data_IF_501383982576
#
_entry.id   IF_501383982576
#
_cell.length_a   1.000
_cell.length_b   1.000
_cell.length_c   1.000
_cell.angle_alpha   90.00
_cell.angle_beta   90.00
_cell.angle_gamma   90.00
#
_symmetry.space_group_name_H-M   'P 1'
#
loop_
_entity.id
_entity.type
_entity.pdbx_description
1 polymer ?
#
# COMPACT_ATOMS: atom_id res chain seq x y z
N UNK A 1 22.23 -31.61 -2.22
CA UNK A 1 22.20 -32.79 -0.60
C UNK A 1 20.70 -33.69 -0.95
N UNK A 2 20.90 -34.58 -1.44
CA UNK A 2 19.50 -35.13 -1.26
C UNK A 2 18.89 -36.25 0.31
N UNK A 3 17.68 -35.98 0.46
CA UNK A 3 17.74 -36.56 1.55
C UNK A 3 16.68 -37.95 1.08
N UNK A 4 16.45 -39.13 1.65
CA UNK A 4 16.03 -40.67 0.94
C UNK A 4 14.63 -40.06 1.61
N UNK A 5 13.49 -40.50 0.82
CA UNK A 5 12.22 -40.58 1.29
C UNK A 5 12.05 -41.80 1.85
N UNK A 6 11.25 -41.47 3.09
CA UNK A 6 10.92 -42.55 4.06
C UNK A 6 10.42 -43.53 3.31
N UNK A 7 10.87 -45.17 3.69
CA UNK A 7 10.05 -46.14 3.61
C UNK A 7 9.85 -46.88 4.80
N UNK A 8 8.91 -47.48 5.33
CA UNK A 8 8.37 -48.23 6.15
C UNK A 8 9.30 -49.90 5.87
N UNK A 9 10.13 -50.08 6.32
CA UNK A 9 11.36 -51.68 6.36
C UNK A 9 9.91 -52.67 6.71
N UNK A 10 9.35 -53.35 6.41
CA UNK A 10 8.66 -54.44 6.97
C UNK A 10 9.78 -55.26 7.95
N UNK A 11 9.68 -55.57 8.88
CA UNK A 11 10.60 -55.91 9.95
C UNK A 11 10.53 -57.33 9.91
N UNK A 12 9.56 -58.20 9.01
CA UNK A 12 9.63 -59.61 8.94
C UNK A 12 10.56 -59.63 7.67
N UNK A 13 10.36 -59.22 6.49
CA UNK A 13 11.30 -59.59 5.14
C UNK A 13 12.10 -58.49 4.50
N UNK A 14 12.22 -57.49 5.60
CA UNK A 14 13.52 -56.36 5.20
C UNK A 14 13.02 -55.78 4.28
N UNK A 15 11.49 -55.96 3.40
CA UNK A 15 11.07 -55.38 2.24
C UNK A 15 10.29 -53.90 2.29
N UNK A 16 10.34 -53.12 1.37
CA UNK A 16 10.10 -51.47 1.67
C UNK A 16 8.49 -51.54 1.10
N UNK A 17 7.61 -51.07 2.37
CA UNK A 17 6.29 -51.34 2.20
C UNK A 17 5.53 -50.07 2.04
N UNK A 18 4.57 -49.97 0.88
CA UNK A 18 3.86 -48.88 0.25
C UNK A 18 2.85 -48.64 1.30
N UNK A 19 2.82 -47.17 1.85
CA UNK A 19 1.34 -46.79 2.56
C UNK A 19 0.88 -46.26 1.80
N UNK A 20 -0.49 -47.17 1.82
CA UNK A 20 -1.84 -46.45 0.37
C UNK A 20 -2.50 -45.86 1.56
N UNK A 21 -3.00 -44.32 1.64
CA UNK A 21 -3.69 -44.16 2.39
C UNK A 21 -3.07 -44.04 4.55
N UNK A 22 -3.14 -42.90 5.15
CA UNK A 22 -2.66 -42.60 6.50
C UNK A 22 -3.55 -43.92 7.09
N UNK A 23 -4.03 -45.61 7.20
CA UNK A 23 -4.35 -46.48 7.45
C UNK A 23 -3.03 -46.95 8.58
N UNK A 24 -3.62 -47.04 10.00
CA UNK A 24 -2.32 -47.34 10.86
C UNK A 24 -2.09 -48.74 10.63
N UNK A 25 -1.89 -49.55 9.24
CA UNK A 25 -1.71 -50.80 9.13
C UNK A 25 -1.69 -50.92 7.72
N UNK A 26 -0.53 -51.52 7.05
CA UNK A 26 -0.23 -51.87 5.93
C UNK A 26 0.33 -53.47 5.30
N UNK A 27 -0.40 -54.03 4.69
CA UNK A 27 0.16 -55.22 4.16
C UNK A 27 1.44 -55.43 3.33
N UNK A 28 2.35 -55.63 4.05
CA UNK A 28 3.64 -55.82 3.05
C UNK A 28 3.80 -56.99 1.76
N UNK A 29 3.41 -56.43 0.57
CA UNK A 29 3.30 -57.34 -0.68
C UNK A 29 4.10 -58.16 -0.78
N UNK A 30 5.16 -57.90 0.12
CA UNK A 30 6.88 -59.39 -0.31
C UNK A 30 5.56 -60.46 -0.12
N UNK A 31 5.79 -60.24 2.26
CA UNK A 31 5.82 -61.34 2.52
C UNK A 31 4.42 -61.48 3.65
N UNK A 32 3.18 -60.83 3.11
CA UNK A 32 2.12 -60.57 3.80
C UNK A 32 2.03 -60.21 4.99
N UNK A 33 2.87 -59.67 5.89
CA UNK A 33 2.93 -59.26 7.24
C UNK A 33 2.75 -57.42 7.38
N UNK A 34 1.50 -57.56 8.49
CA UNK A 34 1.15 -56.52 8.74
C UNK A 34 2.37 -55.03 9.36
N UNK A 35 2.79 -54.25 8.39
CA UNK A 35 3.49 -53.06 8.87
C UNK A 35 2.42 -52.47 9.80
N UNK A 36 2.61 -52.06 10.94
CA UNK A 36 1.99 -50.69 11.61
C UNK A 36 3.09 -49.79 11.70
N UNK A 37 2.23 -48.42 11.13
CA UNK A 37 3.33 -47.51 12.04
C UNK A 37 3.44 -47.27 13.33
N UNK A 38 4.34 -46.46 13.58
CA UNK A 38 3.74 -46.16 14.91
C UNK A 38 3.14 -44.94 15.28
N UNK A 39 2.56 -44.75 16.02
CA UNK A 39 1.27 -43.67 16.32
C UNK A 39 1.54 -42.12 16.17
N UNK A 40 3.01 -42.27 17.05
CA UNK A 40 3.87 -40.89 17.49
C UNK A 40 4.22 -40.66 15.54
N UNK A 41 4.64 -41.61 14.43
CA UNK A 41 4.97 -41.40 13.00
C UNK A 41 3.88 -40.64 11.90
N UNK A 42 2.88 -41.35 12.25
CA UNK A 42 1.15 -40.73 11.66
C UNK A 42 0.94 -39.65 12.25
N UNK A 43 1.12 -39.13 13.42
CA UNK A 43 1.01 -37.93 14.12
C UNK A 43 1.84 -36.52 13.52
N UNK A 44 2.78 -37.22 13.77
CA UNK A 44 4.10 -36.10 13.14
C UNK A 44 3.68 -36.00 11.72
N UNK A 45 3.18 -36.88 10.57
CA UNK A 45 3.39 -36.58 9.61
C UNK A 45 1.50 -35.82 8.62
N UNK A 46 0.92 -36.07 10.13
CA UNK A 46 -0.55 -35.44 10.03
C UNK A 46 -0.28 -34.04 10.09
N UNK A 47 0.29 -34.34 11.52
CA UNK A 47 0.43 -32.62 12.10
C UNK A 47 1.75 -31.37 11.28
N UNK A 48 2.83 -32.37 10.16
CA UNK A 48 3.41 -31.65 9.27
C UNK A 48 2.48 -30.97 8.20
N UNK A 49 1.71 -32.03 7.71
CA UNK A 49 0.48 -31.84 6.68
C UNK A 49 -0.12 -30.63 6.62
N UNK A 50 -0.86 -30.35 8.22
CA UNK A 50 -1.97 -29.20 8.35
C UNK A 50 -0.85 -28.38 8.77
N UNK A 51 0.24 -28.45 9.67
CA UNK A 51 0.75 -27.03 9.67
C UNK A 51 0.86 -26.22 8.23
N UNK A 52 1.40 -26.99 7.38
CA UNK A 52 2.21 -26.79 5.85
C UNK A 52 0.65 -26.32 5.17
N UNK A 53 0.00 -26.86 5.05
CA UNK A 53 -1.95 -26.52 4.42
C UNK A 53 -2.33 -24.86 4.76
N UNK A 54 -2.12 -24.93 6.17
CA UNK A 54 -2.43 -23.79 6.85
C UNK A 54 -1.72 -22.25 6.51
N UNK A 55 -0.55 -22.41 6.66
CA UNK A 55 0.71 -21.75 6.14
C UNK A 55 0.14 -21.15 4.45
N UNK A 56 0.35 -22.34 3.83
CA UNK A 56 -0.27 -22.10 2.44
C UNK A 56 -1.38 -21.66 1.89
N UNK A 57 -2.93 -21.73 3.07
CA UNK A 57 -3.61 -21.09 3.24
C UNK A 57 -3.91 -19.69 3.41
N UNK A 58 -2.61 -19.45 3.94
CA UNK A 58 -2.47 -18.13 4.59
C UNK A 58 -2.12 -17.23 3.38
N UNK A 59 -1.17 -17.87 2.76
CA UNK A 59 -0.12 -17.31 1.65
C UNK A 59 -1.33 -16.78 0.56
N UNK A 60 -2.46 -18.06 0.18
CA UNK A 60 -3.35 -17.88 -0.64
C UNK A 60 -4.02 -16.53 -0.32
N UNK A 61 -4.45 -16.53 1.10
CA UNK A 61 -5.58 -15.58 0.98
C UNK A 61 -5.16 -13.74 1.40
N UNK A 62 -3.80 -13.73 1.50
CA UNK A 62 -3.07 -12.81 1.37
C UNK A 62 -2.55 -12.04 -0.04
N UNK A 63 -2.54 -13.07 -0.55
CA UNK A 63 -2.23 -12.87 -2.12
C UNK A 63 -3.50 -12.15 -2.71
N UNK A 64 -4.52 -12.89 -2.67
CA UNK A 64 -5.94 -12.46 -2.98
C UNK A 64 -6.24 -11.39 -2.91
N UNK A 65 -6.30 -11.13 -1.16
CA UNK A 65 -6.71 -9.48 -0.34
C UNK A 65 -5.62 -8.36 -1.73
N UNK A 66 -3.98 -8.93 -1.30
CA UNK A 66 -3.38 -7.81 -2.64
C UNK A 66 -3.79 -7.72 -4.32
N UNK A 67 -4.17 -8.91 -4.81
CA UNK A 67 -4.69 -8.33 -6.17
C UNK A 67 -6.03 -7.58 -5.66
N UNK A 68 -7.27 -7.86 -5.08
CA UNK A 68 -8.01 -6.95 -4.72
C UNK A 68 -7.85 -6.05 -4.55
N UNK A 69 -6.77 -5.19 -3.38
CA UNK A 69 -6.62 -3.96 -3.71
C UNK A 69 -5.43 -3.43 -4.39
N UNK A 70 -4.64 -3.86 -5.45
CA UNK A 70 -4.09 -3.84 -7.08
C UNK A 70 -5.79 -3.39 -8.06
N UNK A 71 -6.74 -4.19 -7.85
CA UNK A 71 -7.65 -4.38 -8.63
C UNK A 71 -8.76 -2.83 -8.43
N UNK A 72 -8.58 -2.49 -7.37
CA UNK A 72 -9.57 -1.12 -6.89
C UNK A 72 -8.74 0.09 -6.84
N UNK A 73 -7.51 -0.01 -6.40
CA UNK A 73 -6.76 0.77 -5.97
C UNK A 73 -5.40 0.89 -6.93
N UNK A 74 -4.63 -0.12 -6.98
CA UNK A 74 -2.96 0.28 -7.86
C UNK A 74 -3.23 0.20 -9.53
N UNK A 75 -4.14 -0.57 -10.30
CA UNK A 75 -3.97 -0.81 -11.51
C UNK A 75 -4.27 0.34 -12.35
N UNK A 76 -3.98 -0.40 -13.78
CA UNK A 76 -4.52 0.26 -14.63
C UNK A 76 -6.28 0.89 -14.61
N UNK A 77 -6.83 -0.20 -13.63
CA UNK A 77 -8.23 0.22 -13.43
C UNK A 77 -8.47 1.01 -12.40
N UNK A 78 -7.59 1.21 -11.43
CA UNK A 78 -7.97 2.39 -10.56
C UNK A 78 -7.61 3.75 -11.26
N UNK A 79 -7.19 4.10 -11.86
CA UNK A 79 -6.83 5.09 -12.70
C UNK A 79 -7.90 5.70 -13.26
N UNK A 80 -8.80 4.67 -13.79
CA UNK A 80 -9.84 4.74 -14.28
C UNK A 80 -11.28 5.03 -13.45
N UNK A 81 -11.33 4.57 -12.58
CA UNK A 81 -12.19 4.17 -11.18
C UNK A 81 -11.86 5.42 -10.22
N UNK A 82 -10.75 6.18 -10.19
CA UNK A 82 -10.59 7.25 -8.93
C UNK A 82 -11.13 8.85 -9.38
N UNK A 83 -10.76 8.74 -10.59
CA UNK A 83 -11.81 10.07 -11.98
C UNK A 83 -12.79 9.69 -11.44
N UNK A 84 -13.97 9.78 -10.37
CA UNK A 84 -15.26 9.69 -10.30
C UNK A 84 -15.82 11.54 -9.99
N UNK A 85 -14.60 11.91 -9.73
CA UNK A 85 -15.01 13.19 -10.12
C UNK A 85 -14.32 13.96 -11.81
N UNK A 86 -14.08 13.05 -12.66
CA UNK A 86 -14.24 13.74 -13.91
C UNK A 86 -15.47 13.03 -14.07
N UNK A 87 -16.46 12.71 -13.78
CA UNK A 87 -17.91 12.29 -14.62
C UNK A 87 -18.59 13.51 -14.14
N UNK A 88 -18.04 13.77 -12.78
CA UNK A 88 -18.53 14.93 -11.87
C UNK A 88 -18.08 16.31 -12.83
N UNK A 89 -16.79 16.25 -12.87
CA UNK A 89 -16.43 17.70 -13.50
C UNK A 89 -17.28 17.84 -14.49
N UNK A 90 -17.19 16.66 -15.81
CA UNK A 90 -17.87 16.79 -17.14
C UNK A 90 -19.04 16.77 -16.73
N UNK A 91 -19.67 16.26 -16.06
CA UNK A 91 -21.17 16.67 -15.84
C UNK A 91 -21.65 18.31 -15.47
N UNK A 92 -20.92 18.46 -14.87
CA UNK A 92 -20.99 20.20 -13.99
C UNK A 92 -20.31 21.22 -15.31
N UNK A 93 -19.41 20.75 -15.76
CA UNK A 93 -18.99 21.11 -17.16
C UNK A 93 -20.01 21.37 -18.21
N UNK A 94 -20.80 20.34 -18.59
CA UNK A 94 -21.58 20.24 -19.56
C UNK A 94 -23.19 20.95 -18.85
N UNK A 95 -23.43 20.93 -17.81
CA UNK A 95 -24.69 21.79 -17.25
C UNK A 95 -24.79 22.98 -17.55
N UNK A 96 -23.31 23.80 -17.33
CA UNK A 96 -22.59 25.14 -17.24
C UNK A 96 -22.60 25.38 -19.12
N UNK A 97 -22.05 24.69 -20.01
CA UNK A 97 -22.26 24.42 -21.45
C UNK A 97 -23.50 24.94 -21.98
N UNK A 98 -24.28 23.58 -21.51
CA UNK A 98 -25.57 23.44 -22.21
C UNK A 98 -26.53 24.86 -21.38
N UNK A 99 -26.62 25.13 -20.34
CA UNK A 99 -27.28 26.20 -19.76
C UNK A 99 -26.80 27.57 -20.43
N UNK A 100 -25.85 28.33 -20.86
CA UNK A 100 -24.67 28.83 -21.36
C UNK A 100 -25.82 28.77 -23.02
N UNK A 101 -25.58 27.68 -24.17
CA UNK A 101 -26.22 27.80 -24.95
C UNK A 101 -27.49 28.14 -24.88
N UNK A 102 -28.26 27.60 -23.80
CA UNK A 102 -29.60 27.84 -23.71
C UNK A 102 -30.25 29.25 -23.57
N UNK A 103 -29.40 29.75 -22.70
CA UNK A 103 -29.00 31.19 -22.61
C UNK A 103 -28.78 31.94 -23.93
N UNK A 104 -27.96 31.60 -24.41
CA UNK A 104 -27.06 32.18 -25.88
C UNK A 104 -28.63 32.11 -26.77
N UNK A 105 -29.15 30.96 -26.91
CA UNK A 105 -30.31 30.50 -27.62
C UNK A 105 -31.65 31.31 -27.68
N UNK A 106 -31.89 31.91 -26.22
CA UNK A 106 -32.92 32.46 -26.00
C UNK A 106 -32.83 34.05 -26.42
N UNK A 107 -31.63 34.59 -26.01
CA UNK A 107 -31.62 35.76 -26.33
C UNK A 107 -30.68 36.29 -27.58
N UNK A 108 -30.78 35.02 -28.53
CA UNK A 108 -30.89 34.91 -30.17
C UNK A 108 -32.10 35.07 -30.70
N UNK A 109 -33.10 34.67 -30.00
CA UNK A 109 -34.80 34.58 -30.30
C UNK A 109 -35.12 33.58 -31.24
N UNK A 110 -33.75 32.59 -30.61
CA UNK A 110 -33.85 31.11 -31.46
C UNK A 110 -34.98 30.06 -30.70
N UNK A 111 -35.08 30.31 -29.90
CA UNK A 111 -35.92 29.11 -28.59
C UNK A 111 -37.39 29.21 -29.01
N UNK A 112 -38.06 30.28 -29.76
CA UNK A 112 -39.74 29.76 -30.24
C UNK A 112 -39.92 29.12 -31.07
N UNK A 113 -38.80 28.37 -31.61
CA UNK A 113 -39.30 27.25 -32.74
C UNK A 113 -39.77 25.74 -32.01
N UNK A 114 -40.00 24.58 -32.31
CA UNK A 114 -40.27 23.31 -31.95
C UNK A 114 -38.42 22.76 -31.97
N UNK A 115 -37.76 23.10 -32.47
CA UNK A 115 -36.16 23.36 -32.21
C UNK A 115 -36.17 23.16 -30.66
N UNK A 116 -36.61 24.61 -29.74
CA UNK A 116 -36.04 24.64 -28.67
C UNK A 116 -37.13 24.09 -27.14
N UNK A 117 -38.05 23.18 -27.86
CA UNK A 117 -38.08 22.30 -26.76
C UNK A 117 -37.79 21.21 -26.81
N UNK A 118 -37.06 20.58 -27.99
CA UNK A 118 -36.47 19.20 -28.18
C UNK A 118 -35.21 19.04 -27.68
N UNK A 119 -34.83 20.29 -27.54
CA UNK A 119 -33.25 20.82 -27.70
C UNK A 119 -32.83 19.99 -25.70
N UNK A 120 -33.12 20.64 -25.12
CA UNK A 120 -33.63 19.82 -23.73
C UNK A 120 -33.55 18.20 -23.61
N UNK A 121 -34.72 17.82 -24.05
CA UNK A 121 -34.44 16.15 -24.09
C UNK A 121 -33.61 15.65 -24.86
N UNK A 122 -33.20 15.61 -25.93
CA UNK A 122 -32.39 14.86 -26.81
C UNK A 122 -30.51 15.02 -25.58
N UNK A 123 -30.22 16.40 -24.99
CA UNK A 123 -29.17 16.84 -24.17
C UNK A 123 -29.35 15.73 -22.90
N UNK A 124 -30.73 15.68 -22.41
CA UNK A 124 -30.81 14.71 -21.26
C UNK A 124 -30.94 13.17 -21.57
N UNK A 125 -31.26 12.70 -23.02
CA UNK A 125 -30.92 11.37 -23.49
C UNK A 125 -29.38 11.35 -23.61
N UNK A 126 -28.63 12.01 -24.18
CA UNK A 126 -27.54 11.74 -24.54
C UNK A 126 -26.52 11.69 -23.50
N UNK A 127 -27.00 12.72 -22.46
CA UNK A 127 -25.99 12.49 -20.88
C UNK A 127 -26.44 10.95 -20.18
N UNK A 128 -27.99 10.55 -20.42
CA UNK A 128 -27.93 9.67 -19.35
C UNK A 128 -26.84 8.35 -20.86
N UNK A 129 -26.93 8.23 -22.09
CA UNK A 129 -26.66 7.36 -22.81
C UNK A 129 -24.62 7.26 -22.77
N UNK A 130 -24.47 8.32 -22.36
CA UNK A 130 -22.89 8.34 -22.40
C UNK A 130 -22.35 7.76 -21.17
N UNK A 131 -23.23 8.47 -19.86
CA UNK A 131 -23.36 7.84 -18.41
C UNK A 131 -23.23 6.43 -18.76
N UNK A 132 -24.37 5.81 -19.46
CA UNK A 132 -24.85 4.57 -19.21
C UNK A 132 -23.42 3.67 -19.99
N UNK A 133 -23.04 4.04 -21.13
CA UNK A 133 -21.69 3.65 -22.12
C UNK A 133 -20.62 3.56 -21.10
N UNK A 134 -20.31 4.90 -20.09
CA UNK A 134 -18.89 4.40 -19.26
C UNK A 134 -19.31 3.62 -17.96
N UNK A 135 -20.94 3.63 -17.60
CA UNK A 135 -21.12 2.29 -16.33
C UNK A 135 -20.56 1.14 -16.76
N UNK A 136 -21.05 0.68 -17.97
CA UNK A 136 -20.74 -0.65 -18.83
C UNK A 136 -19.50 -0.66 -19.25
N UNK A 137 -18.95 -0.04 -19.19
CA UNK A 137 -17.20 0.30 -20.08
C UNK A 137 -16.26 0.03 -18.59
N UNK A 138 -17.40 0.51 -17.23
CA UNK A 138 -16.75 0.46 -15.98
C UNK A 138 -16.54 -0.86 -15.43
N UNK A 139 -17.90 -1.62 -15.78
CA UNK A 139 -18.17 -2.79 -14.94
C UNK A 139 -17.46 -4.27 -16.02
N UNK A 140 -17.01 -3.77 -17.14
CA UNK A 140 -16.87 -4.93 -18.07
C UNK A 140 -15.75 -5.57 -17.92
N UNK A 141 -14.73 -5.06 -17.22
CA UNK A 141 -13.02 -5.55 -16.91
C UNK A 141 -12.83 -6.59 -15.72
N UNK A 142 -13.61 -7.14 -15.79
CA UNK A 142 -13.40 -8.33 -14.51
C UNK A 142 -13.28 -9.79 -14.51
N UNK A 143 -11.57 -9.98 -14.99
CA UNK A 143 -11.38 -11.33 -15.19
C UNK A 143 -9.60 -11.57 -15.41
N UNK A 144 -9.08 -10.75 -14.30
CA UNK A 144 -7.90 -11.21 -14.12
C UNK A 144 -7.90 -12.92 -12.70
N UNK A 145 -7.58 -13.70 -13.92
CA UNK A 145 -6.86 -14.99 -12.94
C UNK A 145 -5.98 -14.52 -11.41
N UNK A 146 -6.47 -15.21 -10.42
CA UNK A 146 -5.38 -14.73 -9.14
C UNK A 146 -4.24 -16.06 -9.36
N UNK A 147 -3.43 -14.98 -8.98
CA UNK A 147 -2.13 -15.28 -9.35
C UNK A 147 -1.85 -16.95 -7.41
N UNK A 148 -1.35 -18.12 -8.20
CA UNK A 148 -1.17 -18.92 -6.73
C UNK A 148 0.12 -18.33 -6.51
N UNK A 149 0.62 -18.66 -5.37
CA UNK A 149 2.15 -19.18 -4.76
C UNK A 149 2.70 -20.08 -5.38
N UNK A 150 3.81 -19.69 -6.04
CA UNK A 150 4.62 -20.88 -6.65
C UNK A 150 5.62 -21.40 -5.18
N UNK A 151 5.61 -22.25 -4.91
CA UNK A 151 6.53 -23.27 -4.00
C UNK A 151 7.65 -24.17 -4.99
N UNK A 152 8.85 -23.93 -4.57
CA UNK A 152 9.96 -24.67 -4.30
C UNK A 152 9.51 -26.30 -4.35
N UNK A 153 9.81 -27.43 -5.18
CA UNK A 153 9.84 -28.62 -4.68
C UNK A 153 11.12 -29.12 -4.06
N UNK A 154 10.96 -30.28 -3.30
CA UNK A 154 11.87 -30.58 -2.48
C UNK A 154 12.22 -31.49 -3.03
N UNK A 155 13.75 -31.84 -3.79
CA UNK A 155 14.09 -33.12 -3.96
C UNK A 155 14.23 -33.96 -3.10
N UNK A 156 13.48 -35.35 -2.98
CA UNK A 156 14.25 -36.68 -2.00
C UNK A 156 14.64 -37.52 -3.33
N UNK A 157 15.32 -38.44 -2.43
CA UNK A 157 16.10 -39.86 -3.25
C UNK A 157 14.71 -41.00 -2.84
N UNK A 158 14.15 -41.77 -4.07
CA UNK A 158 13.49 -43.11 -3.78
C UNK A 158 14.15 -43.72 -3.07
N UNK A 159 13.82 -44.29 -1.82
CA UNK A 159 14.85 -45.15 -1.08
C UNK A 159 14.83 -46.77 -1.94
N UNK A 160 13.92 -47.33 -2.74
CA UNK A 160 14.05 -48.22 -3.33
C UNK A 160 15.08 -48.36 -4.67
N UNK A 161 14.84 -47.73 -5.46
CA UNK A 161 15.13 -47.32 -6.80
C UNK A 161 16.59 -45.81 -6.98
N UNK A 162 16.59 -45.02 -6.19
CA UNK A 162 17.61 -43.90 -5.74
C UNK A 162 16.99 -42.91 -6.54
N UNK A 163 16.22 -43.03 -7.86
CA UNK A 163 15.73 -41.85 -8.77
C UNK A 163 15.22 -40.71 -7.97
N UNK A 164 15.69 -39.18 -8.02
CA UNK A 164 15.12 -38.24 -7.42
C UNK A 164 13.61 -37.98 -7.74
N UNK A 165 13.00 -37.47 -6.94
CA UNK A 165 11.46 -37.12 -7.30
C UNK A 165 11.60 -35.79 -6.65
N UNK A 166 10.76 -34.87 -6.75
CA UNK A 166 10.24 -33.84 -6.50
C UNK A 166 9.03 -33.53 -5.48
N UNK A 167 9.07 -33.43 -4.01
CA UNK A 167 7.62 -33.57 -3.02
C UNK A 167 7.42 -32.07 -3.31
N UNK A 168 6.23 -31.91 -3.35
CA UNK A 168 5.61 -30.11 -3.09
C UNK A 168 5.54 -30.27 -1.38
N UNK A 169 5.74 -28.79 -0.70
CA UNK A 169 5.43 -28.81 0.49
C UNK A 169 4.12 -29.22 1.25
N UNK A 170 4.17 -30.09 2.03
CA UNK A 170 2.46 -30.29 2.66
C UNK A 170 2.24 -31.90 1.69
N UNK A 171 2.90 -32.10 0.95
CA UNK A 171 2.45 -33.95 0.20
C UNK A 171 3.23 -34.93 1.11
N UNK A 172 2.50 -35.71 2.02
CA UNK A 172 2.61 -36.53 3.06
C UNK A 172 3.02 -37.82 1.77
N UNK A 173 2.43 -38.23 1.17
CA UNK A 173 2.53 -39.30 -0.07
C UNK A 173 2.33 -39.02 -1.71
N UNK A 174 3.08 -39.47 -1.56
CA UNK A 174 3.53 -39.74 -3.19
C UNK A 174 4.12 -40.80 -3.78
N UNK A 175 4.00 -40.89 -5.29
CA UNK A 175 4.80 -42.26 -5.75
C UNK A 175 5.81 -42.03 -6.54
N UNK A 176 6.93 -42.93 -6.29
CA UNK A 176 7.94 -42.59 -7.32
C UNK A 176 7.73 -42.99 -8.56
N UNK A 177 7.63 -41.92 -9.61
CA UNK A 177 7.51 -41.94 -11.44
C UNK A 177 8.19 -43.38 -11.73
N UNK A 178 9.61 -43.99 -11.45
CA UNK A 178 9.97 -45.07 -11.64
C UNK A 178 9.74 -46.23 -11.73
N UNK A 179 9.81 -46.14 -10.15
CA UNK A 179 9.57 -47.94 -9.14
C UNK A 179 8.30 -48.19 -8.75
N UNK A 180 7.15 -46.60 -8.47
CA UNK A 180 6.07 -47.13 -8.08
C UNK A 180 6.34 -47.05 -6.76
N UNK A 181 7.20 -47.09 -6.41
CA UNK A 181 7.50 -47.18 -4.94
C UNK A 181 6.89 -45.97 -3.98
N UNK A 182 5.83 -45.80 -2.95
CA UNK A 182 5.55 -44.46 -2.32
C UNK A 182 6.83 -43.74 -1.66
N UNK A 183 6.54 -42.33 -1.63
CA UNK A 183 7.36 -41.62 -1.37
C UNK A 183 6.96 -41.10 0.17
N UNK A 184 7.39 -41.24 1.26
CA UNK A 184 7.23 -40.34 2.80
C UNK A 184 8.36 -39.31 2.78
N UNK A 185 7.80 -37.99 3.17
CA UNK A 185 8.98 -37.16 3.55
C UNK A 185 9.67 -37.29 4.64
N UNK A 186 10.52 -37.35 4.65
CA UNK A 186 11.88 -37.72 5.74
C UNK A 186 12.03 -36.16 6.75
N UNK A 187 12.80 -36.19 7.99
CA UNK A 187 12.58 -35.08 8.92
C UNK A 187 13.61 -33.62 8.13
N UNK A 188 14.09 -34.01 7.49
CA UNK A 188 14.76 -32.84 6.67
C UNK A 188 14.27 -32.17 5.73
N UNK A 189 13.21 -33.14 4.83
CA UNK A 189 12.32 -32.77 3.86
C UNK A 189 10.80 -31.87 4.47
N UNK A 190 10.50 -32.21 5.15
CA UNK A 190 9.62 -31.97 6.66
C UNK A 190 10.05 -30.69 6.68
N UNK A 191 11.14 -30.39 7.38
CA UNK A 191 11.44 -29.01 7.46
C UNK A 191 11.99 -28.14 6.82
N UNK A 192 12.59 -28.71 5.29
CA UNK A 192 12.75 -27.84 4.56
C UNK A 192 11.05 -27.32 4.29
N UNK A 193 10.48 -28.03 4.27
CA UNK A 193 8.96 -27.95 3.71
C UNK A 193 7.84 -26.85 4.62
N UNK A 194 8.37 -26.78 5.97
CA UNK A 194 7.92 -25.46 6.70
C UNK A 194 8.60 -24.39 6.22
N UNK A 195 9.80 -24.47 6.26
CA UNK A 195 10.68 -22.92 5.82
C UNK A 195 10.09 -22.73 4.13
N UNK A 196 9.72 -23.50 3.57
CA UNK A 196 9.66 -23.31 2.47
C UNK A 196 7.83 -22.29 2.59
N UNK A 197 7.23 -22.82 2.87
CA UNK A 197 5.96 -22.68 3.46
C UNK A 197 5.91 -21.54 4.30
N UNK A 198 6.59 -21.17 5.28
CA UNK A 198 6.95 -19.79 6.05
C UNK A 198 7.44 -19.14 4.85
N UNK A 199 8.85 -19.28 3.89
CA UNK A 199 8.76 -17.65 3.63
C UNK A 199 7.84 -17.19 2.02
N UNK A 200 6.64 -18.40 1.92
CA UNK A 200 5.83 -18.48 0.95
C UNK A 200 4.97 -17.65 1.78
N UNK A 201 4.14 -17.84 2.76
CA UNK A 201 3.28 -16.84 3.74
C UNK A 201 4.60 -15.31 3.87
N UNK A 202 5.09 -15.23 4.33
CA UNK A 202 5.79 -14.07 4.28
C UNK A 202 5.88 -13.30 2.73
N UNK A 203 6.27 -13.92 1.81
CA UNK A 203 6.29 -13.18 0.63
C UNK A 203 4.43 -12.57 0.17
N UNK A 204 3.81 -13.24 0.60
CA UNK A 204 2.82 -13.10 0.24
C UNK A 204 2.28 -12.14 1.45
N UNK A 205 2.59 -11.81 2.66
CA UNK A 205 1.97 -10.35 3.09
C UNK A 205 2.81 -9.42 3.17
N UNK A 206 3.99 -9.72 2.54
CA UNK A 206 4.88 -8.10 1.97
C UNK A 206 4.31 -7.74 0.75
N UNK A 207 3.87 -8.81 -0.33
CA UNK A 207 3.58 -8.37 -1.68
C UNK A 207 1.88 -7.46 -0.82
N UNK A 208 0.81 -8.05 -0.08
CA UNK A 208 -0.37 -7.82 0.30
C UNK A 208 0.27 -6.48 0.77
N UNK A 209 0.60 -5.87 1.52
CA UNK A 209 1.58 -4.68 2.16
C UNK A 209 2.22 -3.85 1.36
N UNK A 210 3.00 -3.93 -0.15
CA UNK A 210 2.95 -3.61 -1.09
C UNK A 210 1.76 -3.04 -1.64
N UNK A 211 0.76 -4.11 -2.28
CA UNK A 211 -0.05 -3.77 -3.08
C UNK A 211 -1.33 -2.99 -1.98
N UNK A 212 -1.04 -2.93 -0.70
CA UNK A 212 -1.85 -1.72 -0.24
C UNK A 212 -1.48 -0.35 -0.37
N UNK A 213 -0.31 -0.22 -0.40
CA UNK A 213 0.99 1.07 -0.05
C UNK A 213 0.70 1.52 -1.70
N UNK A 214 0.80 0.84 -2.40
CA UNK A 214 0.74 1.60 -3.86
C UNK A 214 -0.83 1.96 -3.87
N UNK A 215 -1.86 1.34 -3.44
CA UNK A 215 -3.24 1.85 -3.26
C UNK A 215 -3.80 3.24 -2.43
N UNK A 216 -2.94 2.80 -1.30
CA UNK A 216 -3.15 3.88 -0.82
C UNK A 216 -2.16 5.22 -1.25
N UNK A 217 -1.41 4.94 -1.92
CA UNK A 217 -0.77 6.26 -2.40
C UNK A 217 -1.15 6.25 -3.49
N UNK A 218 -2.14 5.89 -4.27
CA UNK A 218 -2.94 5.81 -5.58
C UNK A 218 -4.17 7.08 -5.36
N UNK A 219 -4.92 6.65 -4.03
CA UNK A 219 -6.00 7.41 -3.13
C UNK A 219 -5.18 8.75 -2.67
N UNK A 220 -4.47 8.61 -2.11
CA UNK A 220 -3.30 9.79 -1.89
C UNK A 220 -2.95 10.86 -3.08
N UNK A 221 -2.71 10.18 -4.21
CA UNK A 221 -2.22 11.48 -5.17
C UNK A 221 -3.82 11.62 -5.68
N UNK A 222 -4.38 11.15 -6.05
CA UNK A 222 -6.14 11.43 -6.12
C UNK A 222 -6.40 11.89 -5.47
N UNK A 223 -6.08 12.44 -4.06
CA UNK A 223 -7.27 13.42 -3.10
C UNK A 223 -6.96 14.32 -3.33
N UNK A 224 -8.28 15.15 -3.26
CA UNK A 224 -8.53 16.77 -3.10
C UNK A 224 -8.10 17.79 -2.28
N UNK A 225 -7.54 17.35 -1.28
CA UNK A 225 -6.72 17.60 0.11
C UNK A 225 -6.33 18.92 -0.19
N UNK A 226 -5.00 18.89 -1.59
CA UNK A 226 -4.35 20.11 -1.92
C UNK A 226 -4.99 21.00 -2.90
N UNK A 227 -6.03 20.41 -3.57
CA UNK A 227 -7.08 20.70 -4.08
C UNK A 227 -8.39 21.47 -3.22
N UNK A 228 -8.69 21.06 -2.22
CA UNK A 228 -10.04 21.63 -2.18
C UNK A 228 -10.19 22.80 -2.22
N UNK A 229 -9.78 23.74 -0.89
CA UNK A 229 -9.55 24.95 -1.04
C UNK A 229 -9.84 25.98 -2.61
N UNK A 230 -8.48 25.77 -3.48
CA UNK A 230 -8.89 26.08 -4.75
C UNK A 230 -10.30 25.95 -5.36
N UNK A 231 -10.71 23.92 -5.61
CA UNK A 231 -12.04 24.02 -6.22
C UNK A 231 -13.34 24.64 -5.17
N UNK A 232 -12.97 24.52 -4.21
CA UNK A 232 -14.39 25.79 -3.24
C UNK A 232 -14.07 26.95 -3.26
N UNK A 233 -13.22 27.42 -3.38
CA UNK A 233 -12.85 29.17 -3.69
C UNK A 233 -12.65 29.37 -4.96
N UNK A 234 -11.86 28.41 -6.00
CA UNK A 234 -11.92 28.78 -7.27
C UNK A 234 -13.14 28.19 -8.10
N UNK A 235 -13.97 27.46 -7.33
CA UNK A 235 -15.36 27.61 -8.34
C UNK A 235 -16.52 29.07 -8.52
N UNK A 236 -16.42 29.45 -7.09
CA UNK A 236 -17.10 31.10 -7.33
C UNK A 236 -16.20 31.59 -7.86
N UNK A 237 -14.88 31.70 -8.25
CA UNK A 237 -14.22 32.50 -8.63
C UNK A 237 -14.92 32.93 -10.38
N UNK A 238 -15.00 31.79 -11.19
CA UNK A 238 -15.59 32.00 -12.76
C UNK A 238 -16.69 32.49 -12.13
N UNK A 239 -17.66 32.28 -11.59
CA UNK A 239 -19.45 32.61 -11.19
C UNK A 239 -18.84 34.33 -11.02
N UNK A 240 -18.52 34.82 -9.63
CA UNK A 240 -18.04 35.93 -9.76
C UNK A 240 -17.82 37.19 -10.77
N UNK A 241 -16.02 36.89 -11.12
CA UNK A 241 -15.30 37.36 -12.01
C UNK A 241 -16.09 37.19 -13.01
N UNK A 242 -16.77 36.00 -13.92
CA UNK A 242 -17.80 36.22 -15.28
C UNK A 242 -18.78 37.04 -14.99
N UNK A 243 -19.59 37.27 -13.91
CA UNK A 243 -20.70 37.81 -13.70
C UNK A 243 -20.28 39.40 -13.66
N UNK A 244 -19.20 39.89 -12.82
CA UNK A 244 -18.32 40.77 -12.86
C UNK A 244 -18.16 41.54 -14.02
N UNK A 245 -17.98 41.07 -15.07
CA UNK A 245 -16.89 41.12 -16.40
C UNK A 245 -18.17 41.36 -17.35
N UNK A 246 -19.04 40.65 -17.28
CA UNK A 246 -20.21 40.60 -17.79
C UNK A 246 -21.63 41.41 -17.91
N UNK A 247 -21.91 41.84 -16.60
CA UNK A 247 -21.89 43.17 -16.05
C UNK A 247 -21.35 44.44 -15.99
N UNK A 248 -20.19 44.29 -16.09
CA UNK A 248 -19.40 45.90 -16.72
C UNK A 248 -19.38 46.01 -18.04
N UNK A 249 -19.61 44.80 -18.75
CA UNK A 249 -19.96 45.36 -20.33
C UNK A 249 -20.91 45.75 -20.59
N UNK A 250 -21.94 44.68 -20.52
CA UNK A 250 -23.72 45.45 -20.53
C UNK A 250 -23.84 46.40 -20.02
N UNK A 251 -23.34 46.98 -18.81
CA UNK A 251 -23.65 48.30 -18.39
C UNK A 251 -22.81 49.47 -19.34
N UNK A 252 -21.31 49.10 -20.02
CA UNK A 252 -20.71 49.70 -20.89
C UNK A 252 -21.51 49.90 -22.24
N UNK A 253 -22.44 49.29 -22.91
CA UNK A 253 -22.82 48.66 -23.94
C UNK A 253 -24.42 49.55 -23.41
N UNK A 254 -24.62 49.94 -22.42
CA UNK A 254 -25.69 50.94 -21.84
C UNK A 254 -26.97 49.61 -21.97
N UNK A 255 -26.84 48.33 -21.76
CA UNK A 255 -27.96 47.48 -22.19
C UNK A 255 -28.49 47.31 -20.38
N UNK A 256 -27.86 47.55 -19.89
CA UNK A 256 -28.41 47.76 -18.46
C UNK A 256 -28.84 48.83 -17.86
N UNK A 257 -29.66 49.33 -16.80
CA UNK A 257 -29.97 50.47 -16.06
C UNK A 257 -29.63 49.99 -14.99
N UNK A 258 -29.48 48.94 -14.41
CA UNK A 258 -28.72 48.80 -13.01
C UNK A 258 -28.10 49.22 -12.03
N UNK A 259 -28.03 49.40 -10.75
CA UNK A 259 -27.73 50.66 -9.80
C UNK A 259 -25.85 49.85 -10.48
N UNK A 260 -25.39 51.08 -10.17
CA UNK A 260 -23.85 50.78 -10.00
C UNK A 260 -23.35 49.92 -8.91
N UNK A 261 -23.74 50.09 -7.63
CA UNK A 261 -23.50 49.13 -6.72
C UNK A 261 -23.46 48.26 -6.67
N UNK A 262 -24.39 47.32 -7.51
CA UNK A 262 -24.15 45.74 -8.07
C UNK A 262 -23.10 45.58 -8.63
N UNK A 263 -22.10 46.38 -9.84
CA UNK A 263 -20.97 46.02 -10.04
C UNK A 263 -19.99 46.08 -8.95
N UNK A 264 -20.47 47.20 -7.81
CA UNK A 264 -18.85 47.27 -7.04
C UNK A 264 -19.07 46.67 -6.16
N UNK A 265 -20.07 45.45 -6.03
CA UNK A 265 -20.16 44.39 -4.82
C UNK A 265 -19.72 43.07 -5.68
N UNK A 266 -19.88 43.03 -6.85
CA UNK A 266 -19.35 41.74 -7.46
C UNK A 266 -17.84 41.22 -7.81
N UNK A 267 -17.33 43.36 -8.05
CA UNK A 267 -15.91 43.12 -7.80
C UNK A 267 -15.53 42.94 -6.68
N UNK A 268 -15.98 43.64 -6.03
CA UNK A 268 -15.49 43.26 -4.20
C UNK A 268 -15.38 41.78 -4.00
N UNK A 269 -16.64 41.26 -4.51
CA UNK A 269 -16.72 39.36 -4.46
C UNK A 269 -15.22 39.03 -5.06
N UNK A 270 -15.18 39.24 -6.12
CA UNK A 270 -14.15 38.82 -7.09
C UNK A 270 -12.75 38.82 -6.57
N UNK A 271 -12.69 40.49 -6.43
CA UNK A 271 -11.28 40.62 -5.33
C UNK A 271 -10.71 40.02 -3.80
N UNK A 272 -11.96 39.77 -3.29
CA UNK A 272 -11.75 39.25 -2.54
C UNK A 272 -11.81 37.08 -2.06
N UNK A 273 -12.09 37.02 -2.88
CA UNK A 273 -11.84 35.35 -3.73
C UNK A 273 -10.06 35.54 -4.25
N UNK A 274 -9.92 36.25 -4.90
CA UNK A 274 -8.85 36.51 -5.38
C UNK A 274 -7.62 36.48 -3.98
N UNK A 275 -7.87 37.49 -3.06
CA UNK A 275 -7.19 37.58 -2.01
C UNK A 275 -7.35 36.17 -0.85
N UNK A 276 -7.96 35.86 -0.91
CA UNK A 276 -8.08 34.56 0.41
C UNK A 276 -7.42 33.51 -0.62
N UNK A 277 -7.81 33.29 -2.01
CA UNK A 277 -6.45 32.35 -2.68
C UNK A 277 -5.60 32.49 -2.49
N UNK A 278 -4.91 33.99 -2.64
CA UNK A 278 -3.31 34.59 -2.64
C UNK A 278 -3.13 33.99 -1.44
N UNK A 279 -3.79 34.21 -0.17
CA UNK A 279 -3.25 33.96 1.25
C UNK A 279 -3.00 32.39 1.79
N UNK A 280 -4.07 31.57 1.00
CA UNK A 280 -3.94 30.22 0.95
C UNK A 280 -2.54 30.05 0.25
N UNK A 281 -2.44 29.87 -0.14
CA UNK A 281 -1.03 29.95 -1.29
C UNK A 281 -0.15 30.18 -0.22
N UNK A 282 0.26 31.70 0.38
CA UNK A 282 1.35 32.47 0.76
C UNK A 282 1.33 31.74 2.64
N UNK A 283 0.20 31.27 2.85
CA UNK A 283 0.45 30.34 4.44
C UNK A 283 1.01 28.95 4.15
N UNK A 284 0.61 28.06 2.70
CA UNK A 284 0.77 26.72 2.66
C UNK A 284 2.19 26.56 2.19
N UNK A 285 2.74 28.01 0.92
CA UNK A 285 4.14 28.09 1.24
C UNK A 285 5.39 28.11 2.38
N UNK A 286 4.58 29.06 3.31
CA UNK A 286 5.26 29.14 4.43
C UNK A 286 5.73 27.92 5.42
N UNK A 287 4.62 27.14 5.75
CA UNK A 287 4.74 26.21 6.39
C UNK A 287 4.73 24.91 5.37
N UNK A 288 4.94 25.10 4.61
CA UNK A 288 6.27 24.41 3.27
C UNK A 288 7.62 24.35 3.58
N UNK A 289 7.58 25.91 3.99
CA UNK A 289 9.35 26.28 4.20
C UNK A 289 9.81 26.06 5.39
N UNK A 290 8.53 26.23 6.79
CA UNK A 290 9.22 25.17 7.98
C UNK A 290 9.58 24.17 7.74
N UNK A 291 8.70 23.18 7.46
CA UNK A 291 8.78 21.71 7.06
C UNK A 291 9.98 21.31 6.74
N UNK A 292 10.23 21.99 5.10
CA UNK A 292 11.67 21.60 4.64
C UNK A 292 12.80 22.40 5.60
N UNK A 293 12.80 23.44 6.56
CA UNK A 293 13.54 23.85 7.39
C UNK A 293 14.01 22.69 8.39
N UNK A 294 12.80 22.40 8.95
CA UNK A 294 13.25 21.35 10.14
C UNK A 294 13.49 19.84 9.48
N UNK A 295 13.36 19.72 8.45
CA UNK A 295 13.81 18.44 7.44
C UNK A 295 15.66 18.96 7.23
N UNK A 296 16.01 19.98 7.12
CA UNK A 296 17.14 20.53 6.08
C UNK A 296 18.94 19.24 7.30
N UNK A 297 18.41 19.49 8.43
CA UNK A 297 19.85 18.85 9.21
C UNK A 297 19.58 17.11 8.85
N UNK A 298 18.32 16.71 9.18
CA UNK A 298 18.86 15.45 7.91
C UNK A 298 18.89 15.23 6.74
N UNK A 299 18.99 15.59 5.70
CA UNK A 299 19.40 16.30 4.47
C UNK A 299 20.83 16.30 4.72
N UNK A 300 21.29 17.34 4.94
CA UNK A 300 23.06 17.06 5.49
C UNK A 300 23.88 15.82 6.49
N UNK A 301 22.80 15.58 7.29
CA UNK A 301 24.15 14.86 8.27
C UNK A 301 23.80 13.41 7.50
N UNK A 302 22.45 12.64 6.75
CA UNK A 302 22.85 11.71 6.00
C UNK A 302 22.63 11.31 4.59
N UNK A 303 23.00 12.25 3.99
CA UNK A 303 23.58 12.65 2.70
C UNK A 303 21.86 12.29 2.21
N UNK A 304 20.62 12.77 3.05
CA UNK A 304 19.56 12.43 2.32
C UNK A 304 19.12 12.76 1.38
N UNK A 305 18.37 12.49 0.43
CA UNK A 305 17.39 12.57 -1.02
C UNK A 305 15.81 12.92 -0.38
N UNK A 306 15.47 14.21 -0.68
CA UNK A 306 13.86 14.55 -0.82
C UNK A 306 13.41 13.52 -1.72
N UNK A 307 12.36 13.04 -1.61
CA UNK A 307 11.16 12.67 -2.21
C UNK A 307 10.50 13.16 -2.35
N UNK A 308 9.97 13.54 -3.71
CA UNK A 308 9.35 14.57 -4.31
C UNK A 308 8.01 14.43 -4.11
N UNK A 309 7.52 13.05 -4.14
CA UNK A 309 6.00 12.52 -3.73
C UNK A 309 5.55 11.58 -3.13
N UNK A 310 4.44 10.92 -2.71
CA UNK A 310 3.83 10.14 -2.26
C UNK A 310 4.49 8.90 -2.94
N UNK A 311 4.67 8.62 -4.06
CA UNK A 311 5.21 7.24 -4.95
C UNK A 311 6.51 7.12 -4.82
N UNK A 312 7.76 8.57 -4.91
CA UNK A 312 8.70 8.41 -4.35
C UNK A 312 9.01 7.53 -3.29
N UNK A 313 7.90 7.90 -2.13
CA UNK A 313 7.61 7.14 -0.77
C UNK A 313 7.79 6.01 -0.84
N UNK A 314 6.78 5.58 -1.62
CA UNK A 314 6.14 4.33 -1.85
C UNK A 314 7.24 3.17 -2.19
N UNK A 315 8.02 3.91 -3.08
CA UNK A 315 8.78 3.14 -4.25
C UNK A 315 10.31 3.27 -3.22
N UNK A 316 10.53 3.70 -1.98
CA UNK A 316 11.40 3.50 -0.66
C UNK A 316 10.78 2.36 0.15
N UNK A 317 9.96 2.05 0.13
CA UNK A 317 8.99 1.11 1.08
C UNK A 317 9.12 -0.26 0.77
N UNK A 318 8.57 -0.07 -0.67
CA UNK A 318 8.79 -1.41 -1.54
C UNK A 318 10.13 -2.23 -2.01
N UNK A 319 11.06 -1.22 -1.51
CA UNK A 319 12.64 -1.84 -1.80
C UNK A 319 12.89 -2.09 -0.69
N UNK A 320 12.58 -1.11 0.49
CA UNK A 320 13.54 -1.49 1.66
C UNK A 320 12.75 -1.68 2.83
N UNK A 321 11.39 -1.77 3.09
CA UNK A 321 10.40 -2.05 4.17
C UNK A 321 9.56 -3.04 3.80
N UNK A 322 10.27 -4.37 4.19
CA UNK A 322 9.31 -5.33 4.42
C UNK A 322 8.08 -5.85 6.05
N UNK A 323 8.44 -4.65 5.98
CA UNK A 323 6.73 -4.69 7.07
C UNK A 323 5.34 -4.16 6.53
N UNK A 324 4.53 -3.97 7.15
CA UNK A 324 3.30 -3.64 7.09
C UNK A 324 3.65 -1.98 7.41
N UNK A 325 2.74 -0.61 6.83
CA UNK A 325 2.48 0.73 6.94
C UNK A 325 1.45 1.09 7.27
N UNK A 326 0.57 1.46 8.55
CA UNK A 326 -0.43 1.83 8.89
C UNK A 326 -0.78 2.46 7.55
N UNK A 327 -2.30 2.88 7.26
CA UNK A 327 -2.63 3.12 5.76
C UNK A 327 -3.00 4.78 6.30
N UNK A 328 -3.46 5.30 7.55
CA UNK A 328 -3.09 6.94 7.99
C UNK A 328 -1.42 7.30 7.73
N UNK A 329 -0.60 6.50 7.54
CA UNK A 329 0.30 6.64 7.53
C UNK A 329 0.45 6.96 5.44
N UNK A 330 0.19 6.50 4.89
CA UNK A 330 0.11 6.37 3.39
C UNK A 330 -0.42 7.63 3.44
N UNK A 331 -1.48 8.17 3.52
CA UNK A 331 -2.37 9.08 3.39
C UNK A 331 -1.33 10.53 3.40
N UNK A 332 -1.32 11.59 2.39
CA UNK A 332 -0.64 12.50 2.13
C UNK A 332 -1.66 13.99 2.52
N UNK A 333 -1.45 14.40 3.80
CA UNK A 333 -1.89 15.25 3.74
C UNK A 333 -1.28 16.90 2.89
N UNK A 334 -2.56 17.93 2.95
CA UNK A 334 -1.59 18.97 2.53
C UNK A 334 -0.26 19.53 2.66
N UNK A 335 0.60 19.44 3.53
CA UNK A 335 2.31 19.36 4.50
C UNK A 335 2.88 18.18 4.01
N UNK A 336 3.00 17.08 3.22
CA UNK A 336 3.34 16.11 3.37
C UNK A 336 5.06 16.71 2.54
N UNK A 337 5.83 15.89 3.52
CA UNK A 337 7.34 16.05 2.87
C UNK A 337 7.99 14.86 3.20
N UNK A 338 8.92 14.12 2.18
CA UNK A 338 9.84 12.97 3.04
C UNK A 338 11.10 12.83 2.40
N UNK A 339 12.38 12.38 3.31
CA UNK A 339 13.57 12.15 3.10
C UNK A 339 14.22 10.41 3.16
N UNK A 340 15.19 10.30 2.01
CA UNK A 340 15.43 8.77 2.41
C UNK A 340 17.23 9.08 2.48
N UNK A 341 17.77 8.41 3.07
CA UNK A 341 19.32 8.43 3.34
C UNK A 341 19.79 7.00 3.75
N UNK A 342 20.85 6.79 4.44
CA UNK A 342 21.24 5.95 5.63
C UNK A 342 21.61 6.37 6.50
N UNK A 343 21.56 6.16 7.66
CA UNK A 343 21.96 5.99 9.15
C UNK A 343 22.62 4.77 9.73
N UNK A 344 23.80 5.21 10.04
CA UNK A 344 25.15 3.94 10.34
C UNK A 344 24.70 2.55 9.18
N UNK A 345 24.66 2.67 7.97
CA UNK A 345 24.55 1.83 6.91
C UNK A 345 23.16 1.27 7.13
N UNK A 346 21.93 1.47 7.49
CA UNK A 346 20.70 1.11 7.14
C UNK A 346 19.99 1.95 6.57
N UNK A 347 19.29 1.68 5.68
CA UNK A 347 18.33 2.50 4.71
C UNK A 347 17.27 3.12 5.62
N UNK A 348 17.34 4.60 5.88
CA UNK A 348 16.56 5.36 6.63
C UNK A 348 15.19 6.26 5.65
N UNK A 349 13.89 5.92 5.86
CA UNK A 349 13.25 6.95 5.80
C UNK A 349 12.43 8.14 6.44
N UNK A 350 11.85 9.44 6.63
CA UNK A 350 11.28 10.02 7.34
C UNK A 350 10.99 11.06 7.05
N UNK A 351 9.04 10.76 6.88
CA UNK A 351 8.04 11.43 6.59
C UNK A 351 7.40 12.49 7.72
N UNK A 352 7.29 13.10 7.42
CA UNK A 352 6.69 14.28 8.05
C UNK A 352 5.69 15.19 6.96
N UNK A 353 4.24 14.74 7.88
CA UNK A 353 2.85 15.06 7.50
C UNK A 353 2.28 15.81 8.81
N UNK A 354 2.78 17.13 8.79
CA UNK A 354 1.91 18.07 10.40
C UNK A 354 0.53 17.86 10.67
N UNK A 355 0.17 18.38 9.21
CA UNK A 355 -1.40 18.49 9.24
C UNK A 355 -2.11 17.48 8.68
N UNK A 356 -2.89 16.81 9.43
CA UNK A 356 -3.50 15.41 9.02
C UNK A 356 -4.66 16.01 7.86
N UNK A 357 -5.64 15.34 7.06
CA UNK A 357 -6.18 15.25 5.90
C UNK A 357 -7.77 14.88 6.40
N UNK A 358 -7.79 14.67 7.63
CA UNK A 358 -9.25 14.08 8.58
C UNK A 358 -8.88 14.04 10.12
N UNK A 359 -10.21 13.63 11.07
CA UNK A 359 -10.00 13.24 12.06
C UNK A 359 -9.50 11.54 12.30
N UNK A 360 -9.76 10.94 10.46
CA UNK A 360 -8.64 9.77 10.41
C UNK A 360 -7.54 9.22 10.12
N UNK A 361 -7.21 10.71 9.19
CA UNK A 361 -6.20 10.94 8.62
C UNK A 361 -4.95 11.99 9.48
N UNK A 362 -4.88 11.68 10.75
CA UNK A 362 -4.47 12.76 11.67
C UNK A 362 -3.16 13.08 11.44
N UNK A 363 -2.30 14.08 11.79
CA UNK A 363 -0.69 14.61 11.15
C UNK A 363 -0.50 14.17 12.16
N UNK A 364 1.08 13.07 10.94
CA UNK A 364 2.30 12.72 12.25
C UNK A 364 3.58 12.99 11.66
N UNK A 365 4.77 12.69 12.04
CA UNK A 365 5.77 12.58 11.81
C UNK A 365 6.65 11.01 11.90
N UNK A 366 6.85 10.26 10.83
CA UNK A 366 7.78 9.06 11.07
C UNK A 366 8.62 8.91 10.83
N UNK A 367 9.70 8.16 11.83
CA UNK A 367 10.92 7.56 11.19
C UNK A 367 10.96 6.34 10.80
N UNK A 368 12.17 5.89 10.10
CA UNK A 368 12.34 4.27 9.53
C UNK A 368 13.50 3.85 9.89
N UNK A 369 14.03 3.01 10.21
CA UNK A 369 15.11 2.58 9.24
C UNK A 369 15.23 1.07 9.18
N UNK A 370 15.21 0.75 7.92
CA UNK A 370 15.31 -0.77 7.21
C UNK A 370 15.95 -1.40 7.99
N UNK A 371 15.90 -2.98 8.65
CA UNK A 371 16.55 -3.25 8.83
C UNK A 371 15.90 -5.07 9.40
N UNK A 372 16.64 -6.02 9.15
CA UNK A 372 16.28 -7.21 9.34
C UNK A 372 16.61 -7.70 10.76
N UNK A 373 15.53 -7.96 12.05
CA UNK A 373 15.60 -8.33 13.02
C UNK A 373 14.62 -9.49 12.97
N UNK A 374 15.79 -10.55 13.95
CA UNK A 374 15.14 -12.28 13.72
C UNK A 374 13.73 -11.89 15.13
N UNK A 375 14.08 -11.20 15.74
CA UNK A 375 13.32 -11.30 17.23
C UNK A 375 12.90 -9.78 17.70
N UNK A 376 12.43 -9.11 17.02
CA UNK A 376 11.85 -7.83 17.61
C UNK A 376 11.37 -7.50 18.81
N UNK A 377 11.20 -8.49 19.55
CA UNK A 377 10.50 -8.30 21.37
C UNK A 377 11.76 -8.36 21.95
N UNK A 378 12.77 -9.17 21.70
CA UNK A 378 14.20 -9.27 22.02
C UNK A 378 14.43 -7.99 21.97
N UNK A 379 14.79 -7.39 20.95
CA UNK A 379 15.32 -6.34 20.76
C UNK A 379 14.97 -5.09 21.83
N UNK A 380 13.98 -4.90 21.59
CA UNK A 380 12.94 -3.75 22.39
C UNK A 380 13.33 -3.99 23.63
N UNK A 381 13.94 -4.94 24.73
CA UNK A 381 14.85 -4.75 25.83
C UNK A 381 16.19 -4.13 25.99
N UNK A 382 16.81 -4.74 24.68
CA UNK A 382 18.48 -4.69 24.83
C UNK A 382 18.69 -2.84 25.32
N UNK A 383 19.55 -2.94 26.20
CA UNK A 383 20.29 -1.17 26.26
C UNK A 383 20.10 -0.71 26.06
N UNK A 384 20.56 -0.62 24.84
CA UNK A 384 21.11 0.61 23.51
C UNK A 384 19.66 0.77 22.74
N UNK A 385 18.42 -0.15 22.99
CA UNK A 385 17.16 -0.01 22.25
C UNK A 385 16.31 1.00 23.16
N UNK A 386 16.83 0.70 24.47
CA UNK A 386 15.64 1.15 25.90
C UNK A 386 15.93 2.67 25.61
N UNK A 387 17.76 3.01 25.70
CA UNK A 387 18.44 3.90 25.53
C UNK A 387 17.64 4.53 23.91
N UNK A 388 17.97 4.51 23.49
CA UNK A 388 17.23 4.91 21.83
C UNK A 388 15.92 5.93 22.13
N UNK A 389 14.69 4.82 22.49
CA UNK A 389 13.20 4.76 23.25
C UNK A 389 13.40 6.38 23.75
N UNK A 390 14.02 6.19 25.06
CA UNK A 390 13.73 7.37 25.98
C UNK A 390 14.28 8.75 25.00
N UNK A 391 15.46 9.02 24.24
CA UNK A 391 15.91 9.78 23.51
C UNK A 391 14.07 10.39 22.51
N UNK A 392 14.09 9.01 21.56
CA UNK A 392 12.19 9.77 20.76
C UNK A 392 11.78 10.04 22.20
N UNK A 393 10.70 9.62 23.07
CA UNK A 393 10.31 10.15 23.21
C UNK A 393 10.16 11.61 24.05
N UNK A 394 11.75 11.70 24.15
CA UNK A 394 12.06 13.34 25.06
C UNK A 394 11.45 13.95 24.04
N UNK A 395 11.11 13.28 22.31
CA UNK A 395 11.05 14.53 21.62
C UNK A 395 9.48 14.27 20.77
N UNK A 396 8.83 13.45 21.81
CA UNK A 396 7.34 13.50 21.73
C UNK A 396 6.86 12.17 20.55
N UNK A 397 8.23 11.34 20.07
CA UNK A 397 7.86 9.78 19.62
C UNK A 397 7.58 8.67 20.32
N UNK A 398 6.83 7.65 19.75
CA UNK A 398 6.69 6.36 20.13
C UNK A 398 7.49 5.59 19.78
N UNK A 399 8.66 4.59 20.09
CA UNK A 399 9.37 3.75 19.60
C UNK A 399 9.03 2.36 19.70
N UNK A 400 8.60 1.77 18.08
CA UNK A 400 8.52 0.35 17.92
C UNK A 400 8.77 0.00 17.51
N UNK A 401 9.46 -1.61 17.64
CA UNK A 401 10.43 -2.42 16.84
C UNK A 401 9.38 -3.73 16.43
N UNK A 402 9.71 -3.66 14.42
CA UNK A 402 8.99 -4.62 13.59
C UNK A 402 9.75 -5.10 13.37
N UNK A 403 9.70 -6.41 12.76
CA UNK A 403 10.45 -7.38 12.04
C UNK A 403 11.47 -7.07 10.81
N UNK A 404 10.60 -5.66 10.34
CA UNK A 404 11.33 -4.86 8.90
C UNK A 404 12.46 -3.59 9.55
N UNK A 405 12.26 -3.14 11.38
CA UNK A 405 12.95 -2.47 11.76
C UNK A 405 12.43 -1.77 13.06
N UNK A 406 12.73 -0.71 13.39
CA UNK A 406 12.52 0.37 14.35
C UNK A 406 11.57 1.38 13.67
N UNK A 407 10.28 1.63 14.36
CA UNK A 407 9.84 3.08 13.91
C UNK A 407 9.69 3.72 15.09
N UNK A 408 9.95 4.77 14.45
CA UNK A 408 9.55 6.24 15.37
C UNK A 408 8.15 7.32 15.06
N UNK A 409 7.10 7.23 15.48
CA UNK A 409 6.33 8.14 15.63
C UNK A 409 5.67 8.71 16.21
N UNK A 410 5.53 9.98 16.43
CA UNK A 410 4.68 11.50 16.62
C UNK A 410 3.58 11.78 16.09
N UNK A 411 2.76 11.49 16.53
CA UNK A 411 1.12 12.04 16.17
C UNK A 411 0.47 12.90 16.67
N UNK A 412 -0.74 13.71 15.94
CA UNK A 412 -1.41 15.07 15.95
C UNK A 412 -0.67 16.03 16.53
N UNK A 413 -0.31 16.60 18.29
CA UNK A 413 0.24 17.38 18.46
C UNK A 413 1.45 17.42 18.97
N UNK A 414 2.22 16.20 19.15
CA UNK A 414 3.19 16.26 19.16
C UNK A 414 4.16 16.33 17.58
N UNK A 415 3.62 15.71 16.54
CA UNK A 415 3.79 16.27 14.99
C UNK A 415 4.26 17.73 14.92
N UNK A 416 3.03 18.57 15.15
CA UNK A 416 2.86 19.92 14.58
C UNK A 416 4.11 20.44 15.71
N UNK A 417 3.84 20.18 17.22
CA UNK A 417 4.97 20.74 17.71
C UNK A 417 6.61 21.01 17.31
N UNK A 418 6.68 19.09 17.42
CA UNK A 418 8.02 19.35 16.47
C UNK A 418 8.66 20.01 15.26
N UNK A 419 7.53 20.02 14.44
CA UNK A 419 8.39 21.31 13.34
C UNK A 419 7.88 22.74 13.62
N UNK A 420 6.77 22.96 14.57
CA UNK A 420 7.13 24.17 15.23
C UNK A 420 8.80 24.33 15.58
N UNK A 421 9.19 23.94 16.28
CA UNK A 421 10.25 23.88 16.81
C UNK A 421 11.38 24.27 15.84
N UNK A 422 11.35 23.38 14.72
CA UNK A 422 12.64 23.14 14.28
C UNK A 422 13.86 22.11 14.17
N UNK A 423 13.76 21.82 15.44
CA UNK A 423 14.29 20.75 16.11
C UNK A 423 15.03 19.30 15.13
N UNK A 424 15.04 20.14 13.86
CA UNK A 424 15.82 19.17 13.14
C UNK A 424 17.10 18.31 13.42
N UNK A 425 18.09 19.07 14.36
CA UNK A 425 19.11 18.38 14.46
C UNK A 425 18.62 17.19 16.01
N UNK A 426 17.90 17.26 16.70
CA UNK A 426 18.04 16.55 18.03
C UNK A 426 17.19 15.23 17.08
N UNK A 427 16.31 15.61 16.15
CA UNK A 427 15.58 14.36 15.33
C UNK A 427 17.41 13.61 14.87
N UNK A 428 17.95 14.01 14.35
CA UNK A 428 19.12 13.76 13.17
C UNK A 428 20.09 13.13 14.33
N UNK A 429 20.28 13.54 15.58
CA UNK A 429 21.08 12.85 16.84
C UNK A 429 20.07 11.42 17.65
N UNK A 430 18.71 11.84 17.11
CA UNK A 430 17.81 10.70 17.45
C UNK A 430 18.17 9.15 16.50
N UNK A 431 18.08 9.74 15.25
CA UNK A 431 18.28 8.59 14.68
C UNK A 431 19.63 7.71 14.20
N UNK A 432 20.58 8.85 14.77
CA UNK A 432 22.26 8.29 14.66
C UNK A 432 22.28 6.96 16.20
N UNK A 433 21.83 7.30 17.09
CA UNK A 433 21.76 6.52 18.15
C UNK A 433 20.67 5.07 17.77
N UNK A 434 19.88 5.78 17.10
CA UNK A 434 19.17 4.16 16.44
C UNK A 434 19.73 3.09 15.99
N UNK A 435 20.13 3.79 14.72
CA UNK A 435 21.39 3.26 13.84
C UNK A 435 22.47 2.11 14.82
N UNK A 436 23.01 3.05 15.45
CA UNK A 436 23.91 2.57 16.47
C UNK A 436 23.01 1.38 17.75
N UNK A 437 21.72 1.42 18.01
CA UNK A 437 21.03 0.54 18.79
C UNK A 437 21.10 -0.72 17.94
N UNK A 438 21.14 -0.70 16.57
CA UNK A 438 20.75 -1.48 15.34
C UNK A 438 22.27 -2.39 14.98
N UNK A 439 22.93 -1.64 15.17
CA UNK A 439 24.55 -2.39 15.22
C UNK A 439 24.42 -3.25 16.64
N UNK A 440 24.28 -2.88 17.37
CA UNK A 440 24.98 -3.12 18.52
C UNK A 440 23.67 -4.68 19.25
N UNK A 441 22.61 -4.36 18.11
CA UNK A 441 21.54 -5.72 17.75
C UNK A 441 22.12 -6.48 16.89
N UNK A 442 23.09 -6.87 16.24
CA UNK A 442 23.36 -7.67 15.01
C UNK A 442 22.68 -7.51 13.91
N UNK A 443 21.37 -6.41 13.79
CA UNK A 443 20.92 -6.34 13.16
C UNK A 443 20.99 -6.27 11.34
N UNK A 444 20.65 -7.25 10.36
CA UNK A 444 21.44 -7.08 9.35
C UNK A 444 20.71 -5.90 8.14
N UNK A 445 20.97 -5.03 7.59
CA UNK A 445 20.66 -3.86 7.53
C UNK A 445 20.31 -4.58 5.17
N UNK A 446 19.11 -3.98 5.08
CA UNK A 446 17.85 -4.64 3.98
C UNK A 446 18.93 -3.93 2.94
N UNK A 447 19.90 -5.06 2.23
CA UNK A 447 20.44 -4.96 1.09
C UNK A 447 19.09 -4.86 -0.28
N UNK A 448 19.74 -4.13 -1.16
CA UNK A 448 18.56 -3.81 -2.07
C UNK A 448 18.55 -4.73 -3.30
N UNK A 449 19.35 -6.05 -3.08
CA UNK A 449 19.72 -6.81 -4.31
C UNK A 449 19.32 -8.59 -3.69
N UNK A 450 19.30 -8.63 -2.58
CA UNK A 450 18.85 -10.45 -1.73
C UNK A 450 18.08 -10.27 -0.82
N UNK A 451 16.63 -10.80 -0.87
CA UNK A 451 15.32 -11.06 -0.18
C UNK A 451 16.56 -11.91 0.88
N UNK A 452 16.41 -11.42 2.22
CA UNK A 452 17.41 -12.42 3.34
C UNK A 452 16.46 -14.27 2.97
N UNK A 453 17.40 -14.59 2.50
CA UNK A 453 17.22 -16.03 2.39
C UNK A 453 17.15 -17.14 3.64
#
# INVERSE_FOLDING_TARGET
>A
MSGSAGTVTCTRCGGAVALEALLNAVTCPYCGAHVELRPDEVERLVHYRHEVRGRLQGAARELEHAESWNRWYGGADAKRKHHFLVPIVLWVGLIVLLGGVSMAADAFGLARGAGGKLLPLLMFVLMFSVMGGYMLWFYSGRGGRAKAAVLASATVSCPKCGAPHALRPGEVLDHCRFCAAPLLPNQRVMEHGRAEAERALFSAELERSRAERRGMTALSASSGARSTPYIVIGSFLPMTLLGSVGFTVSFAMGRERGPIGGLFVLWALAGANVGLLGLIYLYRSHRQDQLDRALRPLLSRFLALPLSDAWAMNGWLDRHWAGSVPVQQMFRGPYFSAVAGAAQGYPMLVVANPVGASDDYPGFVSVRLAAWLSMPDSAANHPAAVAARAHFEQLGFSLSWERAGPVALAVHGAARRWVASGDGQRLADAVERLGHALRALGATPVDVASPPV
#
